data_IF_137705311969
#
_entry.id   IF_137705311969
#
_cell.length_a   1.000
_cell.length_b   1.000
_cell.length_c   1.000
_cell.angle_alpha   90.00
_cell.angle_beta   90.00
_cell.angle_gamma   90.00
#
_symmetry.space_group_name_H-M   'P 1'
#
loop_
_entity.id
_entity.type
_entity.pdbx_description
1 polymer ?
#
# COMPACT_ATOMS: atom_id res chain seq x y z
N UNK A 1 26.38 31.35 -44.42
CA UNK A 1 26.26 29.72 -44.37
C UNK A 1 25.12 29.54 -42.65
N UNK A 2 23.77 28.66 -43.44
CA UNK A 2 22.96 28.22 -42.44
C UNK A 2 22.37 29.10 -41.55
N UNK A 3 20.60 28.66 -41.65
CA UNK A 3 19.66 28.65 -41.24
C UNK A 3 19.54 27.97 -39.79
N UNK A 4 18.92 28.48 -38.60
CA UNK A 4 18.05 27.49 -38.00
C UNK A 4 16.85 27.86 -38.05
N UNK A 5 15.78 26.88 -38.56
CA UNK A 5 13.97 26.74 -38.67
C UNK A 5 13.89 27.18 -37.23
N UNK A 6 12.60 27.79 -37.35
CA UNK A 6 11.43 27.46 -36.61
C UNK A 6 11.26 26.14 -36.06
N UNK A 7 11.20 26.09 -34.95
CA UNK A 7 10.80 24.44 -34.34
C UNK A 7 9.73 24.72 -33.72
N UNK A 8 9.00 23.58 -34.09
CA UNK A 8 7.67 23.48 -33.58
C UNK A 8 7.47 23.10 -31.72
N UNK A 9 6.80 23.96 -31.00
CA UNK A 9 6.27 23.18 -29.89
C UNK A 9 5.78 22.43 -29.71
N UNK A 10 6.31 21.16 -29.16
CA UNK A 10 5.25 20.03 -28.59
C UNK A 10 4.01 20.16 -27.62
N UNK A 11 2.57 19.89 -28.31
CA UNK A 11 1.31 19.90 -27.69
C UNK A 11 1.66 19.00 -26.71
N UNK A 12 1.67 19.76 -24.86
CA UNK A 12 1.67 18.69 -24.24
C UNK A 12 0.53 18.29 -23.85
N UNK A 13 0.02 16.87 -24.37
CA UNK A 13 -1.02 16.12 -24.06
C UNK A 13 -1.81 16.22 -22.46
N UNK A 14 -2.37 16.82 -21.91
CA UNK A 14 -2.80 16.33 -20.95
C UNK A 14 -3.40 14.60 -20.63
N UNK A 15 -2.27 13.80 -20.37
CA UNK A 15 -3.33 12.46 -20.02
C UNK A 15 -3.61 12.89 -17.96
N UNK A 16 -4.29 12.33 -17.89
CA UNK A 16 -5.01 12.15 -16.44
C UNK A 16 -5.34 10.62 -16.84
N UNK A 17 -4.00 10.01 -16.49
CA UNK A 17 -4.09 8.47 -16.39
C UNK A 17 -5.02 8.09 -14.65
N UNK A 18 -5.90 7.63 -15.30
CA UNK A 18 -6.53 6.46 -14.29
C UNK A 18 -7.02 6.91 -12.81
N UNK A 19 -8.80 7.41 -13.43
CA UNK A 19 -10.34 7.00 -13.28
C UNK A 19 -10.61 5.77 -13.66
N UNK A 20 -10.30 4.28 -13.27
CA UNK A 20 -10.92 3.10 -13.85
C UNK A 20 -11.79 3.31 -12.98
N UNK A 21 -13.30 3.51 -13.27
CA UNK A 21 -14.45 3.01 -12.44
C UNK A 21 -14.15 1.60 -12.38
N UNK A 22 -14.74 1.64 -10.63
CA UNK A 22 -14.90 0.15 -9.84
C UNK A 22 -16.31 -0.50 -10.52
N UNK A 23 -16.63 -0.03 -11.53
CA UNK A 23 -17.71 -0.56 -12.18
C UNK A 23 -17.52 -1.60 -13.10
N UNK A 24 -16.58 -1.36 -13.89
CA UNK A 24 -16.27 -1.82 -15.40
C UNK A 24 -15.60 -3.31 -14.50
N UNK A 25 -14.99 -3.57 -13.51
CA UNK A 25 -14.70 -4.82 -13.23
C UNK A 25 -15.31 -5.64 -12.57
N UNK A 26 -16.50 -5.59 -12.13
CA UNK A 26 -17.63 -6.10 -12.17
C UNK A 26 -18.13 -6.85 -13.00
N UNK A 27 -18.09 -6.62 -14.49
CA UNK A 27 -19.17 -7.56 -15.00
C UNK A 27 -17.91 -8.90 -15.77
N UNK A 28 -16.74 -8.33 -16.20
CA UNK A 28 -15.58 -9.35 -16.76
C UNK A 28 -15.81 -10.42 -15.52
N UNK A 29 -15.80 -10.36 -14.21
CA UNK A 29 -15.34 -10.51 -13.06
C UNK A 29 -16.78 -12.45 -13.18
N UNK A 30 -17.83 -11.82 -13.36
CA UNK A 30 -18.97 -12.55 -13.62
C UNK A 30 -18.96 -13.64 -14.43
N UNK A 31 -18.60 -12.81 -16.06
CA UNK A 31 -18.61 -13.83 -17.19
C UNK A 31 -17.36 -14.85 -16.78
N UNK A 32 -16.12 -14.39 -16.52
CA UNK A 32 -15.46 -15.56 -16.11
C UNK A 32 -15.70 -16.73 -15.22
N UNK A 33 -16.93 -16.06 -14.04
CA UNK A 33 -17.24 -17.10 -13.05
C UNK A 33 -17.99 -17.89 -14.15
N UNK A 34 -19.06 -17.65 -14.59
CA UNK A 34 -19.90 -18.04 -15.03
C UNK A 34 -19.30 -19.53 -16.19
N UNK A 35 -17.91 -18.85 -17.11
CA UNK A 35 -17.33 -19.97 -17.96
C UNK A 35 -16.52 -21.00 -17.16
N UNK A 36 -16.05 -20.41 -15.94
CA UNK A 36 -15.25 -21.73 -14.87
C UNK A 36 -16.77 -23.01 -14.80
N UNK A 37 -17.49 -22.23 -14.35
CA UNK A 37 -18.92 -23.02 -13.31
C UNK A 37 -19.07 -24.10 -15.03
N UNK A 38 -19.31 -23.53 -15.77
CA UNK A 38 -19.70 -24.09 -17.00
C UNK A 38 -18.74 -25.24 -17.74
N UNK A 39 -16.98 -25.47 -17.82
CA UNK A 39 -15.59 -25.83 -17.59
C UNK A 39 -15.76 -27.21 -16.55
N UNK A 40 -16.22 -26.55 -15.09
CA UNK A 40 -16.14 -27.61 -14.23
C UNK A 40 -17.37 -28.78 -14.47
N UNK A 41 -18.72 -28.39 -14.84
CA UNK A 41 -19.89 -29.03 -15.30
C UNK A 41 -19.27 -29.87 -16.60
N UNK A 42 -18.55 -29.35 -17.36
CA UNK A 42 -18.24 -30.26 -18.83
C UNK A 42 -17.14 -31.59 -18.19
N UNK A 43 -16.29 -30.93 -17.26
CA UNK A 43 -15.35 -31.47 -16.82
C UNK A 43 -15.61 -32.92 -15.98
N UNK A 44 -16.94 -32.51 -15.28
CA UNK A 44 -18.01 -33.51 -14.22
C UNK A 44 -18.59 -34.60 -15.30
N UNK A 45 -18.66 -34.64 -16.43
CA UNK A 45 -19.45 -35.04 -17.43
C UNK A 45 -18.71 -36.40 -18.17
N UNK A 46 -17.60 -36.00 -18.24
CA UNK A 46 -16.31 -37.24 -19.12
C UNK A 46 -15.52 -37.82 -18.40
N UNK A 47 -15.56 -37.85 -16.84
CA UNK A 47 -14.46 -38.85 -15.70
C UNK A 47 -15.04 -38.74 -14.43
N UNK A 48 -15.74 -39.73 -13.83
CA UNK A 48 -16.13 -39.60 -12.55
C UNK A 48 -15.34 -39.68 -11.98
N UNK A 49 -14.41 -39.10 -11.57
CA UNK A 49 -13.77 -38.68 -10.42
C UNK A 49 -12.97 -37.85 -10.54
N UNK A 50 -12.13 -36.98 -11.35
CA UNK A 50 -11.80 -35.86 -11.82
C UNK A 50 -12.37 -35.36 -11.70
N UNK A 51 -13.64 -34.83 -12.08
CA UNK A 51 -14.52 -33.72 -12.29
C UNK A 51 -14.77 -33.75 -11.32
N UNK A 52 -15.33 -34.40 -10.49
CA UNK A 52 -15.88 -34.42 -9.47
C UNK A 52 -15.01 -33.49 -8.05
N UNK A 53 -13.82 -34.21 -8.46
CA UNK A 53 -12.33 -33.51 -7.49
C UNK A 53 -12.42 -31.85 -7.68
N UNK A 54 -12.76 -31.45 -9.12
CA UNK A 54 -12.50 -29.91 -9.84
C UNK A 54 -13.08 -29.13 -9.36
N UNK A 55 -14.93 -30.18 -8.94
CA UNK A 55 -15.66 -29.21 -8.49
C UNK A 55 -16.33 -29.29 -6.78
N UNK A 56 -15.50 -30.28 -6.36
CA UNK A 56 -15.35 -29.83 -4.79
C UNK A 56 -14.63 -28.88 -4.47
N UNK A 57 -13.13 -28.51 -5.14
CA UNK A 57 -12.14 -27.78 -5.08
C UNK A 57 -12.63 -26.60 -5.09
N UNK A 58 -13.16 -26.08 -6.32
CA UNK A 58 -13.53 -24.71 -6.99
C UNK A 58 -14.50 -24.30 -5.64
N UNK A 59 -15.73 -25.29 -5.39
CA UNK A 59 -16.72 -24.74 -4.44
C UNK A 59 -15.88 -24.17 -3.08
N UNK A 60 -15.12 -25.16 -2.68
CA UNK A 60 -14.24 -25.00 -1.48
C UNK A 60 -13.55 -23.59 -1.22
N UNK A 61 -13.05 -22.76 -2.33
CA UNK A 61 -12.55 -21.67 -2.89
C UNK A 61 -13.42 -21.24 -3.01
N UNK A 62 -14.65 -21.20 -3.98
CA UNK A 62 -15.78 -20.29 -3.95
C UNK A 62 -16.35 -19.64 -2.38
N UNK A 63 -16.67 -20.91 -1.72
CA UNK A 63 -16.69 -20.75 0.05
C UNK A 63 -16.10 -19.76 0.73
N UNK A 64 -14.79 -19.78 0.74
CA UNK A 64 -13.68 -19.15 0.90
C UNK A 64 -13.51 -17.93 0.72
N UNK A 65 -13.43 -17.68 -0.73
CA UNK A 65 -13.62 -16.13 -1.45
C UNK A 65 -14.80 -15.41 -0.12
N UNK A 66 -15.96 -16.01 -0.96
CA UNK A 66 -16.59 -15.34 -0.38
C UNK A 66 -17.05 -14.89 1.51
N UNK A 67 -16.85 -15.72 1.69
CA UNK A 67 -16.27 -15.39 3.26
C UNK A 67 -15.22 -13.99 4.16
N UNK A 68 -14.34 -14.85 2.90
CA UNK A 68 -13.24 -13.36 3.17
C UNK A 68 -13.98 -12.09 2.45
N UNK A 69 -14.62 -11.86 1.70
CA UNK A 69 -15.04 -10.92 1.01
C UNK A 69 -15.86 -10.23 1.96
N UNK A 70 -16.82 -10.98 2.79
CA UNK A 70 -18.02 -10.77 3.39
C UNK A 70 -17.45 -10.41 4.87
N UNK A 71 -16.23 -11.19 5.45
CA UNK A 71 -15.83 -10.83 6.64
C UNK A 71 -14.74 -9.29 6.70
N UNK A 72 -13.98 -8.81 5.32
CA UNK A 72 -13.91 -7.93 5.41
C UNK A 72 -14.56 -6.80 5.22
N UNK A 73 -15.77 -7.20 4.12
CA UNK A 73 -16.78 -5.78 4.04
C UNK A 73 -17.47 -5.96 5.08
N UNK A 74 -17.47 -6.65 6.23
CA UNK A 74 -18.08 -6.26 7.52
C UNK A 74 -17.46 -5.64 8.33
N UNK A 75 -16.21 -6.03 8.39
CA UNK A 75 -15.21 -5.20 9.49
C UNK A 75 -15.24 -3.78 9.19
N UNK A 76 -15.04 -3.40 7.79
CA UNK A 76 -14.92 -1.88 6.92
C UNK A 76 -15.87 -1.71 7.57
N UNK A 77 -17.74 -1.90 7.13
CA UNK A 77 -18.05 -1.44 7.69
C UNK A 77 -18.47 -1.04 9.36
N UNK A 78 -18.14 -1.79 10.14
CA UNK A 78 -18.19 -1.42 11.31
C UNK A 78 -17.56 -0.88 11.77
N UNK A 79 -15.88 -0.27 10.91
CA UNK A 79 -14.64 0.20 11.17
C UNK A 79 -15.20 2.04 11.10
N UNK A 80 -16.75 2.22 9.71
CA UNK A 80 -16.92 3.44 9.58
C UNK A 80 -17.83 4.04 10.20
N UNK A 81 -18.77 3.22 11.22
CA UNK A 81 -19.56 2.71 11.80
C UNK A 81 -19.32 3.69 13.45
N UNK A 82 -17.93 3.16 13.57
CA UNK A 82 -17.67 3.59 14.83
C UNK A 82 -16.78 4.79 14.95
N UNK A 83 -15.96 5.04 13.53
CA UNK A 83 -15.50 6.78 13.44
C UNK A 83 -16.79 7.71 12.90
N UNK A 84 -17.93 7.04 12.52
CA UNK A 84 -18.59 8.19 11.97
C UNK A 84 -19.46 8.17 13.62
N UNK A 85 -19.29 7.62 14.47
CA UNK A 85 -19.86 7.69 15.99
C UNK A 85 -18.67 8.17 16.61
N UNK A 86 -17.45 8.19 16.78
CA UNK A 86 -16.41 9.16 17.38
C UNK A 86 -16.44 10.62 16.94
N UNK A 87 -16.61 10.81 15.26
CA UNK A 87 -16.65 11.91 14.36
C UNK A 87 -17.99 12.78 15.10
N UNK A 88 -19.06 12.58 15.71
CA UNK A 88 -20.42 12.89 15.90
C UNK A 88 -20.40 13.39 17.49
N UNK A 89 -18.88 12.60 18.24
CA UNK A 89 -19.12 12.93 19.50
C UNK A 89 -17.91 14.38 19.33
N UNK A 90 -16.95 14.44 18.25
CA UNK A 90 -16.12 15.52 18.22
C UNK A 90 -16.86 16.25 17.00
N UNK A 91 -17.73 16.81 17.54
CA UNK A 91 -17.70 18.51 16.96
C UNK A 91 -16.64 19.27 16.87
N UNK A 92 -16.13 19.51 15.71
CA UNK A 92 -14.79 19.86 15.92
C UNK A 92 -15.13 21.43 16.11
N UNK A 93 -14.71 21.97 17.32
CA UNK A 93 -14.05 23.55 17.65
C UNK A 93 -12.46 23.74 16.53
N UNK A 94 -12.90 24.27 15.07
CA UNK A 94 -12.24 24.34 13.61
C UNK A 94 -10.87 23.94 13.93
N UNK A 95 -10.34 22.73 13.21
CA UNK A 95 -8.99 22.17 12.88
C UNK A 95 -8.73 22.05 11.36
N UNK A 96 -8.58 22.33 10.38
CA UNK A 96 -8.30 21.44 9.57
C UNK A 96 -7.13 21.16 9.69
N UNK A 97 -6.74 19.57 10.08
CA UNK A 97 -5.21 19.13 10.60
C UNK A 97 -4.68 19.61 8.48
N UNK A 98 -4.58 20.49 8.33
CA UNK A 98 -2.96 20.28 7.78
C UNK A 98 -2.25 19.12 8.06
N UNK A 99 -2.12 18.23 6.89
CA UNK A 99 -0.84 17.58 7.48
C UNK A 99 0.21 18.42 6.27
N UNK A 100 0.60 18.50 7.20
CA UNK A 100 2.33 19.72 7.29
C UNK A 100 3.17 18.61 5.99
N UNK A 101 3.25 18.99 4.96
CA UNK A 101 4.43 18.71 4.18
C UNK A 101 5.45 18.26 4.82
N UNK A 102 5.93 18.76 5.67
CA UNK A 102 7.11 18.42 6.52
C UNK A 102 6.70 17.19 7.66
N UNK A 103 5.66 16.99 8.38
CA UNK A 103 5.62 15.69 9.01
C UNK A 103 5.18 14.23 7.68
N UNK A 104 4.78 14.55 6.86
CA UNK A 104 4.83 13.34 5.28
C UNK A 104 6.04 13.71 4.90
N UNK A 105 7.07 13.85 4.70
CA UNK A 105 8.55 14.34 4.31
C UNK A 105 9.55 13.32 5.64
N UNK A 106 8.87 13.82 6.67
CA UNK A 106 9.55 12.96 7.89
C UNK A 106 9.09 11.54 8.12
N UNK A 107 8.42 10.91 7.84
CA UNK A 107 7.52 9.81 8.37
C UNK A 107 7.99 8.61 7.11
N UNK A 108 8.16 9.36 6.19
CA UNK A 108 8.99 8.94 4.86
C UNK A 108 10.96 8.58 5.26
N UNK A 109 11.57 9.57 5.31
CA UNK A 109 12.57 9.47 5.82
C UNK A 109 12.71 8.65 7.04
N UNK A 110 11.75 8.09 7.59
CA UNK A 110 11.90 7.17 9.34
C UNK A 110 11.90 6.22 8.56
N UNK A 111 10.97 5.81 7.48
CA UNK A 111 10.58 4.84 7.00
C UNK A 111 11.68 4.26 6.51
N UNK A 112 12.48 5.07 5.73
CA UNK A 112 13.59 4.39 4.81
C UNK A 112 14.75 3.88 5.56
N UNK A 113 14.58 5.13 6.91
CA UNK A 113 15.79 4.48 7.77
C UNK A 113 15.67 3.08 8.42
N UNK A 114 14.21 3.05 8.78
CA UNK A 114 13.92 1.42 9.15
C UNK A 114 13.98 0.39 8.15
N UNK A 115 13.88 0.67 7.18
CA UNK A 115 14.40 -0.31 6.41
C UNK A 115 16.01 -0.66 6.29
N UNK A 116 16.84 0.22 6.36
CA UNK A 116 18.14 0.32 6.35
C UNK A 116 18.53 -0.51 7.43
N UNK A 117 18.03 -0.24 8.71
CA UNK A 117 18.10 -1.56 9.97
C UNK A 117 17.56 -2.88 9.51
N UNK A 118 16.43 -3.14 8.99
CA UNK A 118 16.05 -4.48 9.14
C UNK A 118 17.08 -4.85 7.69
N UNK A 119 17.54 -4.57 7.03
CA UNK A 119 18.85 -5.20 6.10
C UNK A 119 20.19 -5.39 6.64
N UNK A 120 20.45 -4.19 7.65
CA UNK A 120 21.49 -4.51 8.09
C UNK A 120 21.30 -5.72 9.35
N UNK A 121 20.18 -5.97 10.08
CA UNK A 121 20.07 -6.78 10.84
C UNK A 121 19.85 -8.02 10.44
N UNK A 122 19.25 -7.98 9.06
CA UNK A 122 19.52 -9.57 8.12
C UNK A 122 21.37 -9.44 7.82
N UNK A 123 21.79 -8.81 7.59
CA UNK A 123 23.81 -8.73 7.51
C UNK A 123 24.05 -9.36 8.58
N UNK A 124 24.25 -9.26 9.50
CA UNK A 124 24.45 -9.31 11.08
C UNK A 124 23.97 -10.91 10.97
N UNK A 125 22.72 -10.99 11.32
CA UNK A 125 22.18 -12.71 11.15
C UNK A 125 23.19 -13.62 10.47
N UNK A 126 23.45 -13.49 8.98
CA UNK A 126 23.69 -14.02 7.84
C UNK A 126 25.47 -14.34 7.95
N UNK A 127 26.14 -13.40 9.05
CA UNK A 127 27.18 -13.15 8.88
C UNK A 127 27.74 -13.57 10.61
N UNK A 128 27.35 -13.77 10.98
CA UNK A 128 27.46 -13.79 13.12
C UNK A 128 28.47 -14.59 12.86
N UNK A 129 28.36 -15.86 12.26
CA UNK A 129 29.70 -16.98 12.62
C UNK A 129 30.95 -17.02 11.40
N UNK A 130 30.85 -16.41 10.55
CA UNK A 130 31.32 -16.26 9.14
C UNK A 130 32.09 -14.85 8.99
N UNK A 131 31.76 -13.67 9.24
CA UNK A 131 32.14 -13.10 9.01
C UNK A 131 32.18 -11.80 10.21
N UNK A 132 32.81 -11.64 10.74
CA UNK A 132 32.58 -10.97 12.03
C UNK A 132 33.37 -9.19 11.64
N UNK A 133 33.97 -8.65 11.14
CA UNK A 133 34.49 -7.52 10.17
C UNK A 133 32.46 -7.33 9.18
N UNK A 134 32.47 -8.16 8.67
CA UNK A 134 30.92 -7.97 8.19
C UNK A 134 29.56 -7.61 9.32
N UNK A 135 29.73 -7.85 10.53
CA UNK A 135 28.87 -7.76 11.43
C UNK A 135 29.24 -6.16 12.02
N UNK A 136 30.44 -6.14 12.50
CA UNK A 136 30.89 -4.79 12.83
C UNK A 136 30.51 -3.71 12.21
N UNK A 137 30.67 -3.77 10.60
CA UNK A 137 30.18 -2.86 9.75
C UNK A 137 28.39 -2.55 9.51
N UNK A 138 28.07 -3.55 9.49
CA UNK A 138 26.31 -3.87 9.40
C UNK A 138 25.95 -2.89 10.85
N UNK A 139 26.18 -3.40 12.29
CA UNK A 139 26.30 -2.94 13.93
C UNK A 139 26.52 -0.91 13.69
N UNK A 140 27.70 -0.75 12.93
CA UNK A 140 28.12 0.34 13.07
C UNK A 140 26.99 0.99 11.92
N UNK A 141 26.57 0.59 11.11
CA UNK A 141 25.66 1.08 10.08
C UNK A 141 24.05 1.36 10.90
N UNK A 142 23.73 0.57 11.73
CA UNK A 142 22.35 0.57 12.60
C UNK A 142 22.57 1.44 13.60
N UNK A 143 23.76 1.63 14.03
CA UNK A 143 23.64 2.73 15.18
C UNK A 143 23.82 4.41 14.55
N UNK A 144 24.54 4.23 13.43
CA UNK A 144 24.32 5.77 12.71
C UNK A 144 22.73 5.77 12.23
N UNK A 145 22.48 5.21 11.94
CA UNK A 145 21.17 5.06 11.10
C UNK A 145 20.38 5.43 12.41
N UNK A 146 19.92 4.76 13.36
CA UNK A 146 19.40 4.86 14.68
C UNK A 146 19.17 6.21 14.82
N UNK A 147 20.58 6.40 15.21
CA UNK A 147 20.61 7.96 15.69
C UNK A 147 20.24 9.29 14.89
N UNK A 148 20.36 9.09 13.21
CA UNK A 148 19.72 10.19 13.01
C UNK A 148 18.33 9.89 12.99
N UNK A 149 17.73 8.63 12.84
CA UNK A 149 15.91 8.52 12.84
C UNK A 149 15.79 8.81 14.49
N UNK A 150 16.38 8.73 15.21
CA UNK A 150 15.72 8.98 16.28
C UNK A 150 16.02 10.32 16.42
N UNK A 151 16.39 11.42 15.83
CA UNK A 151 16.93 12.75 16.09
C UNK A 151 15.62 13.34 15.53
N UNK A 152 15.12 12.88 14.18
CA UNK A 152 13.74 12.86 13.06
C UNK A 152 12.62 12.87 14.41
N UNK A 153 12.64 11.96 15.46
CA UNK A 153 11.29 11.42 16.00
C UNK A 153 10.95 12.89 17.26
N UNK A 154 12.35 13.43 17.87
CA UNK A 154 11.97 14.17 18.84
C UNK A 154 11.75 15.88 18.41
N UNK A 155 11.67 16.28 16.94
CA UNK A 155 11.30 17.30 16.54
C UNK A 155 10.13 17.83 16.44
N UNK A 156 9.46 17.00 17.30
CA UNK A 156 7.73 17.32 17.68
C UNK A 156 7.19 18.16 19.17
N UNK A 157 8.16 18.80 19.41
CA UNK A 157 7.96 19.58 20.95
C UNK A 157 6.85 20.50 20.41
N UNK A 158 5.17 20.87 20.12
CA UNK A 158 5.20 22.00 18.82
C UNK A 158 5.02 22.92 19.74
N UNK A 159 5.44 23.95 19.16
CA UNK A 159 5.53 25.17 19.53
C UNK A 159 4.75 26.37 18.18
N UNK A 160 3.91 26.98 18.22
CA UNK A 160 3.37 27.36 17.29
C UNK A 160 4.58 27.85 16.20
N UNK A 161 3.90 27.48 14.66
CA UNK A 161 4.48 27.89 14.21
C UNK A 161 4.24 29.83 13.84
N UNK A 162 4.74 31.19 14.64
CA UNK A 162 5.12 32.15 13.92
C UNK A 162 5.94 32.06 12.16
N UNK A 163 4.86 32.52 11.68
CA UNK A 163 5.52 33.03 10.17
C UNK A 163 4.61 33.91 9.52
N UNK A 164 4.89 34.79 9.20
CA UNK A 164 3.82 35.97 8.60
C UNK A 164 4.04 35.26 7.36
N UNK A 165 2.29 35.41 7.19
CA UNK A 165 1.60 35.18 5.37
C UNK A 165 2.14 36.71 4.69
N UNK A 166 3.01 36.65 3.89
CA UNK A 166 3.29 37.59 2.84
C UNK A 166 2.45 37.26 1.91
N UNK A 167 1.11 38.06 1.46
CA UNK A 167 0.54 38.42 0.18
C UNK A 167 1.19 38.98 -0.82
#
# INVERSE_FOLDING_TARGET
MQSIRNGKMPSSSSTPGRGLSRRMGSTGIVVMLIVFLVAVVFAANQNDFIGWAVVIVSLGWLVLATFVVFSVRSATRKATAKLAGAAAGLAPAGGVQVVDESTTVRDQKLDHSFKIIQVQAKVVTDNLDTNREMVDRALETISITAHNGRGMIKKNDGGPVEGTIVD
#
